data_IF_657514578470
#
_entry.id   IF_657514578470
#
_cell.length_a   1.000
_cell.length_b   1.000
_cell.length_c   1.000
_cell.angle_alpha   90.00
_cell.angle_beta   90.00
_cell.angle_gamma   90.00
#
_symmetry.space_group_name_H-M   'P 1'
#
loop_
_entity.id
_entity.type
_entity.pdbx_description
1 polymer ?
#
# COMPACT_ATOMS: atom_id res chain seq x y z
N UNK A 1 3.14 -30.10 -33.78
CA UNK A 1 4.52 -29.51 -33.32
C UNK A 1 4.01 -27.91 -33.10
N UNK A 2 3.42 -27.66 -31.42
CA UNK A 2 2.35 -26.42 -31.26
C UNK A 2 4.02 -25.36 -31.20
N UNK A 3 3.78 -24.28 -31.75
CA UNK A 3 4.63 -23.20 -31.49
C UNK A 3 5.25 -22.55 -29.96
N UNK A 4 6.15 -23.21 -29.68
CA UNK A 4 7.25 -23.17 -27.98
C UNK A 4 7.38 -21.14 -28.27
N UNK A 5 7.71 -20.87 -29.50
CA UNK A 5 8.01 -19.32 -29.06
C UNK A 5 6.69 -18.47 -29.38
N UNK A 6 5.62 -18.94 -29.52
CA UNK A 6 4.76 -18.37 -29.26
C UNK A 6 3.73 -18.24 -27.75
N UNK A 7 4.69 -19.31 -26.83
CA UNK A 7 4.15 -19.03 -25.90
C UNK A 7 5.23 -18.47 -24.66
N UNK A 8 6.55 -18.06 -25.46
CA UNK A 8 7.69 -17.43 -24.38
C UNK A 8 7.40 -15.70 -24.87
N UNK A 9 6.39 -14.87 -25.85
CA UNK A 9 6.04 -13.87 -25.71
C UNK A 9 5.54 -13.02 -24.90
N UNK A 10 4.18 -13.72 -24.28
CA UNK A 10 2.86 -13.49 -23.52
C UNK A 10 2.92 -12.87 -21.90
N UNK A 11 4.06 -13.79 -21.74
CA UNK A 11 3.86 -13.61 -20.24
C UNK A 11 3.20 -12.05 -19.27
N UNK A 12 3.82 -11.25 -19.91
CA UNK A 12 3.38 -10.21 -19.26
C UNK A 12 1.91 -9.16 -19.70
N UNK A 13 1.32 -9.77 -20.97
CA UNK A 13 -0.24 -9.71 -21.23
C UNK A 13 -1.04 -10.57 -20.25
N UNK A 14 -0.58 -11.61 -19.33
CA UNK A 14 -1.25 -12.34 -18.58
C UNK A 14 -1.86 -11.42 -17.28
N UNK A 15 -2.90 -11.40 -16.77
CA UNK A 15 -3.74 -10.90 -15.51
C UNK A 15 -2.27 -10.52 -14.65
N UNK A 16 -2.23 -8.84 -14.18
CA UNK A 16 -3.15 -7.97 -14.89
C UNK A 16 -2.81 -6.98 -15.73
N UNK A 17 -1.76 -7.64 -16.53
CA UNK A 17 -1.77 -6.78 -17.79
C UNK A 17 -1.38 -5.63 -17.96
N UNK A 18 0.19 -6.12 -18.54
CA UNK A 18 0.77 -4.35 -19.31
C UNK A 18 0.45 -3.52 -18.94
N UNK A 19 -0.72 -2.92 -19.23
CA UNK A 19 -1.11 -1.72 -19.27
C UNK A 19 -1.67 -1.67 -17.68
N UNK A 20 -2.57 -2.11 -17.27
CA UNK A 20 -2.99 -2.12 -15.82
C UNK A 20 -1.98 -1.78 -14.99
N UNK A 21 -1.34 -2.93 -14.71
CA UNK A 21 -0.09 -2.91 -13.47
C UNK A 21 1.04 -1.91 -13.91
N UNK A 22 1.35 -1.55 -15.15
CA UNK A 22 2.38 -0.60 -15.42
C UNK A 22 1.89 0.82 -15.64
N UNK A 23 0.56 1.53 -15.51
CA UNK A 23 0.17 2.40 -15.42
C UNK A 23 0.04 2.28 -13.64
N UNK A 24 -0.25 1.24 -13.00
CA UNK A 24 -0.48 1.52 -11.48
C UNK A 24 1.06 1.76 -10.56
N UNK A 25 1.78 0.84 -11.64
CA UNK A 25 3.65 1.52 -10.74
C UNK A 25 3.83 2.42 -11.01
N UNK A 26 3.06 3.84 -11.99
CA UNK A 26 3.40 4.91 -11.82
C UNK A 26 2.38 5.85 -11.25
N UNK A 27 0.74 5.49 -11.28
CA UNK A 27 -0.39 6.58 -10.44
C UNK A 27 0.01 5.92 -8.96
N UNK A 28 -0.02 4.79 -8.68
CA UNK A 28 -0.18 4.30 -6.93
C UNK A 28 0.89 5.58 -6.21
N UNK A 29 2.67 5.32 -6.52
CA UNK A 29 3.19 6.27 -5.81
C UNK A 29 3.19 7.81 -6.05
N UNK A 30 2.43 8.70 -6.91
CA UNK A 30 2.33 9.35 -7.29
C UNK A 30 1.29 9.90 -6.40
N UNK A 31 0.02 8.78 -6.09
CA UNK A 31 -0.92 9.52 -5.60
C UNK A 31 -0.61 9.24 -3.81
N UNK A 32 0.28 8.68 -3.61
CA UNK A 32 0.74 8.08 -2.19
C UNK A 32 2.02 9.47 -1.93
N UNK A 33 2.63 10.25 -3.00
CA UNK A 33 3.06 11.11 -2.49
C UNK A 33 2.84 12.70 -2.61
N UNK A 34 1.53 12.48 -3.52
CA UNK A 34 0.95 13.39 -3.00
C UNK A 34 -0.46 13.62 -1.89
N UNK A 35 -0.81 12.48 -1.64
CA UNK A 35 -1.33 12.54 -0.09
C UNK A 35 -0.33 12.68 1.35
N UNK A 36 0.81 12.18 0.61
CA UNK A 36 1.69 12.99 2.19
C UNK A 36 1.90 14.08 2.05
N UNK A 37 2.23 14.86 0.85
CA UNK A 37 2.45 16.37 0.50
C UNK A 37 0.94 16.85 1.03
N UNK A 38 0.05 16.65 1.23
CA UNK A 38 -1.38 17.47 1.61
C UNK A 38 -1.24 17.47 2.73
N UNK A 39 -1.01 16.77 3.81
CA UNK A 39 -1.08 16.68 5.14
C UNK A 39 0.65 16.79 5.72
N UNK A 40 1.67 17.08 5.01
CA UNK A 40 3.10 17.43 5.47
C UNK A 40 3.42 18.37 6.82
N UNK A 41 2.31 19.51 6.71
CA UNK A 41 2.42 20.30 7.37
C UNK A 41 1.55 20.04 9.38
N UNK A 42 1.03 19.24 8.83
CA UNK A 42 0.62 18.89 9.89
C UNK A 42 1.00 17.22 10.87
N UNK A 43 0.55 16.94 11.60
CA UNK A 43 0.65 15.65 12.69
C UNK A 43 -0.46 14.60 11.80
N UNK A 44 0.02 13.63 11.19
CA UNK A 44 -0.85 12.70 10.43
C UNK A 44 -0.74 11.63 11.64
N UNK A 45 -0.82 11.42 12.79
CA UNK A 45 -0.65 10.06 13.47
C UNK A 45 -1.83 10.40 14.32
N UNK A 46 -2.64 9.53 15.01
CA UNK A 46 -3.60 9.69 15.98
C UNK A 46 -2.77 10.23 17.12
N UNK A 47 -3.67 10.68 18.03
CA UNK A 47 -4.98 11.62 17.71
C UNK A 47 -4.85 12.37 16.94
N UNK A 48 -3.82 13.30 16.55
CA UNK A 48 -3.29 14.45 16.27
C UNK A 48 -4.15 14.91 14.90
N UNK A 49 -4.34 13.35 13.65
CA UNK A 49 -5.10 13.33 12.86
C UNK A 49 -6.58 14.10 13.04
N UNK A 50 -7.09 13.89 14.05
CA UNK A 50 -8.76 14.30 14.00
C UNK A 50 -8.83 15.64 14.44
N UNK A 51 -7.78 16.25 15.52
CA UNK A 51 -7.89 17.70 15.19
C UNK A 51 -7.72 18.38 14.17
N UNK A 52 -6.85 17.87 13.42
CA UNK A 52 -6.59 18.16 11.94
C UNK A 52 -7.65 17.87 11.20
N UNK A 53 -8.60 16.98 10.90
CA UNK A 53 -9.65 16.64 10.52
C UNK A 53 -10.75 17.64 10.84
N UNK A 54 -10.98 17.93 12.05
CA UNK A 54 -11.98 19.12 12.41
C UNK A 54 -11.94 20.45 12.08
N UNK A 55 -10.43 21.11 11.87
CA UNK A 55 -10.70 22.00 11.22
C UNK A 55 -9.78 22.18 9.41
N UNK A 56 -9.48 21.82 9.54
CA UNK A 56 -9.59 20.87 7.53
C UNK A 56 -10.07 20.03 7.25
N UNK A 57 -11.56 19.74 6.89
CA UNK A 57 -11.63 18.37 6.72
C UNK A 57 -11.75 18.15 5.40
N UNK A 58 -11.48 18.44 4.51
CA UNK A 58 -11.51 18.43 3.29
C UNK A 58 -10.25 17.84 3.12
N UNK A 59 -9.23 18.77 3.20
CA UNK A 59 -7.86 18.87 3.10
C UNK A 59 -7.49 17.14 3.82
N UNK A 60 -7.64 16.53 4.43
CA UNK A 60 -7.56 15.85 5.41
C UNK A 60 -8.43 14.15 4.42
N UNK A 61 -9.80 14.54 4.17
CA UNK A 61 -10.64 13.81 3.80
C UNK A 61 -9.62 13.35 2.25
N UNK A 62 -9.43 14.39 1.32
CA UNK A 62 -8.74 14.56 0.43
C UNK A 62 -7.40 13.53 0.48
N UNK A 63 -6.52 13.73 1.35
CA UNK A 63 -5.55 13.06 1.62
C UNK A 63 -5.59 11.76 2.03
N UNK A 64 -6.14 11.01 2.94
CA UNK A 64 -6.69 10.19 3.15
C UNK A 64 -7.06 9.49 2.16
N UNK A 65 -8.31 10.18 1.27
CA UNK A 65 -8.76 9.30 0.10
C UNK A 65 -7.50 8.88 -0.70
N UNK A 66 -6.39 9.72 -1.76
CA UNK A 66 -5.69 9.20 -1.97
C UNK A 66 -4.20 8.53 -1.63
N UNK A 67 -4.59 8.68 -0.55
CA UNK A 67 -3.71 6.85 0.01
C UNK A 67 -4.15 6.00 -0.35
N UNK A 68 -5.43 5.88 -0.05
CA UNK A 68 -6.01 4.73 0.07
C UNK A 68 -6.39 4.56 -1.45
N UNK A 69 -6.61 4.64 -2.41
CA UNK A 69 -6.29 4.59 -3.87
C UNK A 69 -5.39 4.05 -4.23
N UNK A 70 -4.38 4.69 -3.64
CA UNK A 70 -2.82 5.15 -4.05
C UNK A 70 -2.62 3.69 -3.94
N UNK A 71 -2.29 3.08 -2.38
CA UNK A 71 -3.01 1.46 -1.71
C UNK A 71 -3.43 0.40 -2.70
N UNK A 72 -4.76 0.72 -2.85
CA UNK A 72 -5.28 -0.33 -3.79
C UNK A 72 -4.68 -0.36 -5.40
N UNK A 73 -4.50 1.01 -5.96
CA UNK A 73 -3.74 0.90 -7.00
C UNK A 73 -2.19 -0.05 -7.22
N UNK A 74 -1.14 -0.17 -5.95
CA UNK A 74 -0.63 -0.80 -5.94
C UNK A 74 -0.75 -2.56 -5.93
N UNK A 75 -1.74 -2.85 -6.01
CA UNK A 75 -2.33 -4.54 -5.90
C UNK A 75 -1.57 -4.82 -7.27
N UNK A 76 -2.27 -4.29 -8.76
CA UNK A 76 -1.84 -4.38 -9.47
C UNK A 76 -0.49 -4.14 -10.20
N UNK A 77 0.08 -3.03 -9.70
CA UNK A 77 1.51 -2.97 -9.96
C UNK A 77 2.29 -4.22 -9.18
N UNK A 78 2.46 -4.32 -7.99
CA UNK A 78 2.97 -5.43 -6.96
C UNK A 78 2.75 -6.71 -8.34
N UNK A 79 1.73 -7.51 -8.54
CA UNK A 79 1.46 -8.14 -9.54
C UNK A 79 2.35 -8.39 -10.97
N UNK A 80 2.13 -7.17 -11.25
CA UNK A 80 3.37 -6.97 -12.06
C UNK A 80 4.71 -7.37 -11.60
N UNK A 81 4.62 -6.70 -10.14
CA UNK A 81 6.55 -6.63 -10.14
C UNK A 81 7.07 -8.23 -9.57
N UNK A 82 5.93 -8.64 -9.16
CA UNK A 82 5.86 -10.29 -8.56
C UNK A 82 6.30 -11.41 -9.59
N UNK A 83 5.69 -11.10 -11.01
CA UNK A 83 5.79 -11.90 -12.24
C UNK A 83 7.25 -11.61 -12.68
N UNK A 84 8.14 -10.51 -12.58
CA UNK A 84 8.91 -9.66 -13.14
C UNK A 84 10.19 -10.41 -12.54
N UNK A 85 10.13 -10.50 -10.80
CA UNK A 85 10.61 -11.03 -9.68
C UNK A 85 10.93 -12.58 -10.12
N UNK A 86 9.73 -13.32 -10.46
CA UNK A 86 9.79 -14.67 -10.24
C UNK A 86 10.01 -15.41 -11.45
N UNK A 87 10.52 -14.83 -12.69
CA UNK A 87 11.04 -15.19 -14.04
C UNK A 87 12.20 -15.41 -13.67
N UNK A 88 13.34 -15.11 -12.32
CA UNK A 88 14.50 -15.91 -11.71
C UNK A 88 14.89 -15.48 -10.72
N UNK A 89 13.48 -15.44 -9.73
CA UNK A 89 13.72 -15.89 -8.10
C UNK A 89 12.24 -16.26 -7.71
N UNK A 90 11.73 -16.89 -8.25
CA UNK A 90 10.31 -17.35 -8.16
C UNK A 90 10.04 -17.61 -6.28
N UNK A 91 10.62 -18.13 -5.49
CA UNK A 91 10.74 -17.85 -4.35
C UNK A 91 10.33 -16.39 -3.27
N UNK A 92 11.19 -16.04 -3.99
CA UNK A 92 11.00 -14.59 -3.72
C UNK A 92 10.23 -13.76 -4.24
N UNK A 93 9.53 -13.89 -5.07
CA UNK A 93 8.33 -13.40 -6.20
C UNK A 93 7.01 -13.75 -5.55
N UNK A 94 6.83 -15.18 -5.01
CA UNK A 94 6.23 -16.17 -3.95
C UNK A 94 5.90 -15.03 -2.87
N UNK A 95 7.15 -15.02 -2.21
CA UNK A 95 6.66 -14.88 -0.74
C UNK A 95 6.95 -13.43 -0.16
N UNK A 96 7.59 -12.39 -0.74
CA UNK A 96 7.45 -10.90 -0.99
C UNK A 96 6.44 -10.61 -1.35
N UNK A 97 5.92 -10.85 -2.67
CA UNK A 97 4.32 -11.13 -3.20
C UNK A 97 3.12 -11.38 -2.36
N UNK A 98 3.14 -12.91 -1.68
CA UNK A 98 1.89 -12.68 -0.80
C UNK A 98 2.65 -11.59 0.17
N UNK A 99 2.96 -11.69 0.55
CA UNK A 99 3.37 -10.88 2.16
C UNK A 99 2.80 -9.19 2.14
N UNK A 100 3.53 -8.67 0.43
CA UNK A 100 2.83 -7.45 0.15
C UNK A 100 1.78 -7.23 0.22
N UNK A 101 1.03 -8.36 -0.54
CA UNK A 101 -0.11 -8.17 -0.89
C UNK A 101 -1.44 -8.35 0.37
N UNK A 102 -1.04 -9.15 1.19
CA UNK A 102 -1.45 -9.04 2.66
C UNK A 102 -1.36 -7.75 3.62
N UNK A 103 -0.31 -7.32 3.33
CA UNK A 103 -0.07 -5.67 4.21
C UNK A 103 -0.66 -4.73 3.46
N UNK A 104 -1.04 -4.80 2.46
CA UNK A 104 -1.70 -3.88 1.05
C UNK A 104 -3.20 -4.15 1.85
N UNK A 105 -3.95 -5.09 2.34
CA UNK A 105 -4.99 -5.71 2.65
C UNK A 105 -5.45 -5.16 4.10
N UNK A 106 -4.28 -5.39 4.62
CA UNK A 106 -3.92 -4.60 6.50
C UNK A 106 -3.82 -3.05 6.25
N UNK A 107 -3.51 -2.08 5.53
CA UNK A 107 -3.01 -0.53 5.28
C UNK A 107 -4.70 -0.50 4.50
N UNK A 108 -5.25 -0.86 3.79
CA UNK A 108 -6.72 -0.45 2.94
C UNK A 108 -7.49 -0.78 4.47
N UNK A 109 -7.59 -1.52 5.45
CA UNK A 109 -8.33 -1.45 6.35
C UNK A 109 -8.14 -0.79 7.20
N UNK A 110 -6.61 0.04 7.50
CA UNK A 110 -6.75 0.80 8.84
C UNK A 110 -6.99 2.49 8.16
N UNK A 111 -6.63 2.52 6.93
CA UNK A 111 -7.10 3.76 6.40
C UNK A 111 -8.94 3.67 5.93
N UNK A 112 -9.49 2.91 6.07
CA UNK A 112 -10.90 2.39 6.31
C UNK A 112 -11.43 3.12 7.78
N UNK A 113 -10.26 2.33 8.81
CA UNK A 113 -10.76 2.91 10.40
C UNK A 113 -10.63 4.59 10.17
N UNK A 114 -9.41 4.94 9.69
CA UNK A 114 -9.44 6.71 9.41
C UNK A 114 -10.49 7.17 9.08
N UNK A 115 -11.05 6.66 7.81
CA UNK A 115 -12.30 7.17 7.23
C UNK A 115 -13.39 7.20 8.01
N UNK A 116 -13.52 6.02 8.93
CA UNK A 116 -14.48 5.71 9.85
C UNK A 116 -14.48 6.99 10.93
N UNK A 117 -13.38 7.34 11.48
CA UNK A 117 -12.90 7.84 12.82
C UNK A 117 -13.30 9.69 12.11
N UNK A 118 -12.93 9.95 10.79
CA UNK A 118 -13.35 11.39 10.43
C UNK A 118 -15.02 11.30 9.90
N UNK A 119 -15.68 10.36 10.34
CA UNK A 119 -17.03 10.35 10.22
C UNK A 119 -17.79 10.81 11.50
N UNK A 120 -17.02 9.80 12.70
CA UNK A 120 -17.30 10.39 13.96
C UNK A 120 -17.02 11.62 14.60
N UNK A 121 -16.22 12.23 13.92
CA UNK A 121 -15.76 13.47 14.06
C UNK A 121 -16.75 14.31 13.47
N UNK A 122 -17.65 13.82 12.19
CA UNK A 122 -18.07 15.18 11.72
C UNK A 122 -19.95 14.75 12.12
N UNK A 123 -20.28 13.68 12.92
CA UNK A 123 -21.25 13.37 13.35
C UNK A 123 -21.62 13.96 14.86
N UNK A 124 -20.04 13.65 15.75
CA UNK A 124 -20.08 14.04 16.96
C UNK A 124 -19.07 14.70 17.36
N UNK A 125 -17.86 14.75 17.70
CA UNK A 125 -16.78 15.81 18.05
C UNK A 125 -15.49 14.89 17.87
N UNK A 126 -14.52 15.85 18.08
CA UNK A 126 -12.89 15.21 18.02
C UNK A 126 -12.80 14.20 19.15
N UNK A 127 -13.64 14.80 20.59
CA UNK A 127 -13.49 14.07 21.78
C UNK A 127 -13.75 12.72 21.82
N UNK A 128 -15.37 12.37 21.12
CA UNK A 128 -15.84 11.31 21.40
C UNK A 128 -14.95 10.07 20.07
N UNK A 129 -14.89 10.99 18.96
CA UNK A 129 -13.85 10.23 18.12
C UNK A 129 -12.80 9.75 18.64
N UNK A 130 -11.92 10.45 19.09
CA UNK A 130 -10.77 9.67 20.22
C UNK A 130 -10.71 9.21 21.12
N UNK A 131 -11.81 9.30 21.65
CA UNK A 131 -11.79 8.56 22.72
C UNK A 131 -12.38 7.03 22.26
N UNK A 132 -13.34 6.94 20.98
CA UNK A 132 -13.63 5.60 20.59
C UNK A 132 -12.33 4.66 19.65
N UNK A 133 -12.00 5.67 18.92
CA UNK A 133 -10.87 5.38 18.29
C UNK A 133 -9.69 4.59 19.28
N UNK A 134 -9.21 5.21 20.17
CA UNK A 134 -8.21 5.26 21.33
C UNK A 134 -8.54 3.86 21.94
N UNK A 135 -9.84 4.09 22.05
CA UNK A 135 -10.78 1.71 22.68
C UNK A 135 -10.36 0.94 21.42
N UNK A 136 -10.56 1.18 20.72
CA UNK A 136 -10.71 0.52 19.42
C UNK A 136 -9.35 0.08 18.65
N UNK A 137 -8.25 0.85 19.12
CA UNK A 137 -6.66 0.40 18.64
C UNK A 137 -6.50 0.16 20.01
N UNK A 138 -6.46 0.04 21.08
CA UNK A 138 -6.57 -1.02 22.32
C UNK A 138 -7.12 -2.58 22.17
N UNK A 139 -7.96 -2.23 21.58
CA UNK A 139 -8.85 -4.25 21.51
C UNK A 139 -8.27 -4.84 20.30
N UNK A 140 -8.32 -6.07 20.77
CA UNK A 140 -7.76 -7.28 19.75
C UNK A 140 -8.26 -7.17 18.36
N UNK A 141 -7.53 -6.71 17.27
CA UNK A 141 -7.83 -7.32 15.80
C UNK A 141 -7.45 -7.95 15.16
N UNK A 142 -7.84 -8.92 14.44
CA UNK A 142 -7.06 -9.75 13.62
C UNK A 142 -5.92 -9.11 12.34
N UNK A 143 -6.50 -8.44 12.19
CA UNK A 143 -5.24 -7.14 11.60
C UNK A 143 -4.12 -6.79 12.11
N UNK A 144 -3.99 -6.96 13.29
CA UNK A 144 -2.84 -6.32 14.01
C UNK A 144 -1.83 -7.46 13.91
N UNK A 145 -2.35 -8.86 13.27
CA UNK A 145 -1.48 -9.58 13.28
C UNK A 145 -0.89 -10.03 11.42
N UNK A 146 -1.47 -8.62 11.09
CA UNK A 146 -1.14 -8.81 9.77
C UNK A 146 -0.20 -7.56 9.28
N UNK A 147 0.41 -6.88 10.94
CA UNK A 147 1.09 -5.64 10.67
C UNK A 147 2.69 -6.10 10.43
N UNK A 148 2.93 -6.87 10.65
CA UNK A 148 4.45 -7.72 10.29
C UNK A 148 4.32 -7.93 8.73
N UNK A 149 3.42 -8.26 7.85
CA UNK A 149 3.30 -8.18 6.80
C UNK A 149 3.68 -7.06 6.27
N UNK A 150 2.92 -5.71 6.64
CA UNK A 150 3.31 -4.70 5.92
C UNK A 150 4.77 -4.04 6.45
N UNK A 151 5.53 -4.39 7.06
CA UNK A 151 7.00 -4.02 7.51
C UNK A 151 7.57 -5.29 6.30
N UNK A 152 7.69 -6.54 7.10
CA UNK A 152 8.38 -7.66 6.16
C UNK A 152 8.11 -8.05 4.74
N UNK A 153 7.29 -7.69 3.89
CA UNK A 153 6.71 -7.88 2.72
C UNK A 153 7.83 -6.82 1.71
N UNK A 154 7.15 -5.85 1.90
CA UNK A 154 8.64 -5.06 1.53
C UNK A 154 10.06 -5.04 1.20
N UNK A 155 10.89 -5.22 2.18
CA UNK A 155 12.30 -6.01 2.53
C UNK A 155 12.44 -7.39 1.79
N UNK A 156 11.76 -8.23 2.07
CA UNK A 156 11.63 -9.31 0.99
C UNK A 156 11.17 -9.16 -0.33
N UNK A 157 10.18 -8.21 -0.84
CA UNK A 157 9.76 -7.90 -2.56
C UNK A 157 11.34 -7.02 -2.95
N UNK A 158 11.59 -6.29 -1.95
CA UNK A 158 12.85 -5.44 -2.33
C UNK A 158 13.98 -6.52 -2.71
N UNK A 159 14.78 -7.41 -1.92
CA UNK A 159 15.48 -8.36 -1.81
C UNK A 159 15.16 -9.31 -3.36
N UNK A 160 14.21 -9.62 -3.44
CA UNK A 160 13.36 -9.92 -4.56
C UNK A 160 14.00 -9.08 -6.25
N UNK A 161 13.58 -7.76 -6.01
CA UNK A 161 13.69 -7.20 -6.62
C UNK A 161 15.14 -7.05 -7.47
N UNK A 162 15.91 -6.94 -6.28
CA UNK A 162 17.35 -6.57 -6.68
C UNK A 162 18.14 -7.77 -6.86
N UNK A 163 17.89 -9.07 -6.57
CA UNK A 163 18.58 -10.58 -6.99
C UNK A 163 17.91 -10.52 -8.09
N UNK A 164 16.73 -10.40 -8.85
CA UNK A 164 16.49 -10.57 -9.95
C UNK A 164 16.75 -9.72 -10.84
N UNK A 165 17.21 -8.71 -10.51
CA UNK A 165 18.01 -7.71 -11.45
C UNK A 165 17.12 -6.78 -12.11
N UNK A 166 15.60 -7.10 -11.78
CA UNK A 166 14.40 -6.19 -12.11
C UNK A 166 14.64 -4.93 -11.70
N UNK A 167 15.27 -4.37 -10.83
CA UNK A 167 15.94 -3.26 -9.83
C UNK A 167 17.15 -2.89 -9.62
N UNK A 168 17.82 -1.50 -9.47
CA UNK A 168 19.28 -1.64 -9.44
C UNK A 168 18.71 -1.45 -8.24
N UNK A 169 20.18 -0.76 -7.02
CA UNK A 169 20.19 -0.85 -5.88
C UNK A 169 19.53 0.29 -5.07
N UNK A 170 19.62 1.59 -5.61
CA UNK A 170 18.55 2.45 -5.36
C UNK A 170 16.91 2.30 -5.08
N UNK A 171 16.83 1.52 -6.33
CA UNK A 171 15.99 1.39 -6.95
C UNK A 171 15.02 0.68 -5.43
N UNK A 172 15.71 -0.68 -5.09
CA UNK A 172 14.86 -1.57 -4.35
C UNK A 172 15.47 -1.59 -2.84
N UNK A 173 15.75 -0.76 -2.68
CA UNK A 173 16.14 0.64 -1.56
C UNK A 173 15.04 1.42 -1.12
N UNK A 174 14.79 2.23 -2.02
CA UNK A 174 12.83 2.68 -1.91
C UNK A 174 11.92 1.82 -2.27
N UNK A 175 11.79 0.67 -2.74
CA UNK A 175 10.75 -0.43 -2.58
C UNK A 175 11.07 -0.62 -0.98
N UNK A 176 12.18 -1.06 -0.50
CA UNK A 176 12.02 -1.82 0.84
C UNK A 176 11.86 -0.57 1.64
N UNK A 177 11.63 0.34 1.52
CA UNK A 177 11.24 1.66 2.42
C UNK A 177 9.39 2.32 2.55
N UNK A 178 8.73 1.12 1.73
CA UNK A 178 7.29 1.59 1.36
C UNK A 178 6.75 0.99 2.73
N UNK A 179 7.51 0.55 3.66
CA UNK A 179 6.89 -0.05 4.97
C UNK A 179 6.91 1.10 5.80
N UNK A 180 7.77 2.07 5.63
CA UNK A 180 7.38 3.93 6.81
C UNK A 180 5.60 4.26 6.78
#
# INVERSE_FOLDING_TARGET
MFNERIILQNDIDSFPGRWLGGLSLIIAPILLVISALLRIQYNFFFPDQLATYDTHPTLMLTSYSLFLIGMILLFPAILILVQLISKKKPRLGLWGGLLVIVGLFARAFHSGVDHFAFQIVEIENVEVATNFVGEFYGMFHVVNILNFSILFGWIVLAIGAYLSKVFGWFRSLALGMMFV
#
